data_IF_136200477356
#
_entry.id   IF_136200477356
#
_cell.length_a   1.000
_cell.length_b   1.000
_cell.length_c   1.000
_cell.angle_alpha   90.00
_cell.angle_beta   90.00
_cell.angle_gamma   90.00
#
_symmetry.space_group_name_H-M   'P 1'
#
loop_
_entity.id
_entity.type
_entity.pdbx_description
1 polymer ?
#
# COMPACT_ATOMS: atom_id res chain seq x y z
N UNK A 1 -8.64 -10.21 18.39
CA UNK A 1 -8.91 -9.10 17.12
C UNK A 1 -8.59 -9.69 16.04
N UNK A 2 -9.17 -9.71 15.00
CA UNK A 2 -9.28 -9.77 13.48
C UNK A 2 -8.02 -8.89 13.22
N UNK A 3 -7.55 -9.75 11.99
CA UNK A 3 -6.65 -8.29 10.90
C UNK A 3 -7.52 -8.87 9.58
N UNK A 4 -7.59 -7.69 9.01
CA UNK A 4 -8.09 -7.57 7.72
C UNK A 4 -6.77 -6.99 6.79
N UNK A 5 -7.15 -7.26 5.23
CA UNK A 5 -6.14 -6.41 4.48
C UNK A 5 -6.69 -6.43 3.57
N UNK A 6 -6.70 -5.20 2.29
CA UNK A 6 -6.69 -4.77 1.16
C UNK A 6 -5.77 -4.41 0.41
N UNK A 7 -5.36 -4.73 -0.87
CA UNK A 7 -4.87 -3.89 -1.87
C UNK A 7 -5.29 -3.65 -2.89
N UNK A 8 -5.10 -2.09 -3.63
CA UNK A 8 -6.03 -1.64 -4.62
C UNK A 8 -4.75 -0.61 -5.42
N UNK A 9 -5.15 -0.62 -6.43
CA UNK A 9 -4.31 0.05 -7.10
C UNK A 9 -5.22 1.23 -7.81
N UNK A 10 -4.64 2.31 -8.32
CA UNK A 10 -5.11 3.70 -8.44
C UNK A 10 -4.79 4.57 -9.88
N UNK A 11 -5.17 5.35 -10.06
CA UNK A 11 -4.49 6.21 -11.04
C UNK A 11 -4.24 8.04 -10.46
N UNK A 12 -2.99 8.57 -10.33
CA UNK A 12 -2.41 9.54 -9.71
C UNK A 12 -3.32 10.89 -10.90
N UNK A 13 -4.05 11.78 -10.18
CA UNK A 13 -4.27 12.91 -10.79
C UNK A 13 -3.18 13.39 -11.48
N UNK A 14 -3.58 14.11 -12.81
CA UNK A 14 -2.22 14.50 -13.53
C UNK A 14 -1.51 15.31 -13.55
N UNK A 15 -2.27 16.23 -12.20
CA UNK A 15 -1.76 17.84 -11.96
C UNK A 15 -0.78 17.38 -10.66
N UNK A 16 -0.39 16.23 -10.20
CA UNK A 16 -0.34 16.25 -8.73
C UNK A 16 0.83 15.96 -9.09
N UNK A 17 1.81 16.73 -7.79
CA UNK A 17 3.20 17.66 -7.77
C UNK A 17 3.87 16.89 -6.63
N UNK A 18 5.12 16.88 -6.82
CA UNK A 18 5.51 16.07 -6.46
C UNK A 18 5.24 16.34 -4.48
N UNK A 19 5.45 18.02 -4.18
CA UNK A 19 4.77 18.83 -3.27
C UNK A 19 3.87 17.94 -2.22
N UNK A 20 2.75 17.75 -3.43
CA UNK A 20 1.06 17.34 -2.84
C UNK A 20 1.83 16.19 -2.40
N UNK A 21 2.12 15.55 -3.60
CA UNK A 21 2.14 13.68 -3.03
C UNK A 21 2.91 13.82 -1.59
N UNK A 22 3.86 14.14 -1.13
CA UNK A 22 4.53 14.33 0.30
C UNK A 22 3.66 14.61 1.17
N UNK A 23 2.87 15.97 1.06
CA UNK A 23 2.01 16.24 2.01
C UNK A 23 0.75 14.81 1.76
N UNK A 24 0.39 14.50 1.04
CA UNK A 24 -0.76 13.35 0.63
C UNK A 24 0.27 11.93 1.96
N UNK A 25 1.45 11.88 1.41
CA UNK A 25 2.24 10.45 2.40
C UNK A 25 1.69 10.60 3.95
N UNK A 26 2.10 11.87 4.03
CA UNK A 26 2.03 12.43 5.23
C UNK A 26 1.24 12.41 6.08
N UNK A 27 0.06 12.57 5.41
CA UNK A 27 -1.18 12.75 5.90
C UNK A 27 -1.75 11.62 5.91
N UNK A 28 -1.65 10.31 5.25
CA UNK A 28 -1.52 9.15 5.07
C UNK A 28 -1.14 8.05 6.54
N UNK A 29 0.22 8.41 6.44
CA UNK A 29 0.82 7.83 7.73
C UNK A 29 0.29 8.33 8.87
N UNK A 30 0.22 9.72 8.95
CA UNK A 30 -0.65 9.73 10.58
C UNK A 30 -2.37 8.84 10.75
N UNK A 31 -2.60 9.14 9.77
CA UNK A 31 -4.07 8.73 9.59
C UNK A 31 -4.03 7.04 9.84
N UNK A 32 -3.04 6.48 9.09
CA UNK A 32 -2.98 5.11 9.12
C UNK A 32 -2.53 4.69 10.90
N UNK A 33 -1.55 5.23 11.42
CA UNK A 33 -1.21 5.17 12.66
C UNK A 33 -2.33 5.14 13.80
N UNK A 34 -3.49 6.51 13.47
CA UNK A 34 -4.13 6.57 14.43
C UNK A 34 -5.22 5.33 13.90
N UNK A 35 -5.30 4.65 13.20
CA UNK A 35 -6.48 3.55 12.98
C UNK A 35 -6.27 2.29 12.98
N UNK A 36 -4.82 2.21 13.56
CA UNK A 36 -3.69 1.15 14.18
C UNK A 36 -3.92 0.25 12.61
N UNK A 37 -3.33 0.77 11.58
CA UNK A 37 -3.47 0.33 10.23
C UNK A 37 -1.95 0.53 9.60
N UNK A 38 -1.17 -0.53 8.97
CA UNK A 38 0.24 -0.94 8.56
C UNK A 38 0.47 -1.16 7.02
N UNK A 39 1.16 -0.72 6.41
CA UNK A 39 1.18 -1.26 4.80
C UNK A 39 2.23 -0.35 4.20
N UNK A 40 2.23 -0.82 2.81
CA UNK A 40 2.99 0.05 1.86
C UNK A 40 2.59 0.77 0.77
N UNK A 41 3.16 1.30 0.38
CA UNK A 41 2.61 1.95 -1.35
C UNK A 41 3.66 2.07 -2.28
N UNK A 42 3.07 1.75 -3.17
CA UNK A 42 4.27 1.55 -4.54
C UNK A 42 3.56 2.44 -5.48
N UNK A 43 4.41 3.72 -6.01
CA UNK A 43 4.20 4.41 -7.21
C UNK A 43 5.27 4.63 -7.97
N UNK A 44 4.79 4.91 -9.63
CA UNK A 44 5.32 4.75 -10.70
C UNK A 44 5.63 6.17 -11.70
N UNK A 45 4.67 7.22 -10.76
CA UNK A 45 4.48 8.39 -11.32
C UNK A 45 3.14 9.00 -12.06
N UNK A 46 2.41 7.76 -12.29
CA UNK A 46 1.13 7.81 -12.86
C UNK A 46 0.03 6.97 -12.15
N UNK A 47 0.20 5.86 -11.39
CA UNK A 47 -0.49 4.52 -10.81
C UNK A 47 0.06 4.69 -9.14
N UNK A 48 -0.42 4.05 -8.77
CA UNK A 48 -0.43 3.89 -6.97
C UNK A 48 -1.09 2.38 -6.64
N UNK A 49 0.27 1.39 -5.95
CA UNK A 49 -0.32 0.22 -5.75
C UNK A 49 -0.22 0.26 -4.19
N UNK A 50 -1.36 -0.01 -3.33
CA UNK A 50 -1.42 0.29 -1.65
C UNK A 50 -1.92 -1.15 -1.46
N UNK A 51 -1.09 -1.66 -0.42
CA UNK A 51 -1.63 -2.87 0.73
C UNK A 51 -1.85 -2.44 1.55
N UNK A 52 -2.80 -2.82 2.62
CA UNK A 52 -2.95 -2.30 3.87
C UNK A 52 -3.12 -3.30 4.75
N UNK A 53 -3.25 -3.10 6.03
CA UNK A 53 -3.57 -4.50 6.96
C UNK A 53 -3.56 -3.91 8.41
N UNK A 54 -4.59 -4.02 9.43
CA UNK A 54 -4.95 -3.71 10.78
C UNK A 54 -6.44 -4.33 10.79
N UNK A 55 -6.97 -3.74 12.00
CA UNK A 55 -8.47 -3.84 12.65
C UNK A 55 -9.16 -3.53 11.24
N UNK A 56 -10.53 -4.42 11.41
CA UNK A 56 -11.09 -4.69 10.40
C UNK A 56 -11.72 -2.91 10.19
N UNK A 57 -12.00 -2.53 11.66
CA UNK A 57 -12.75 -0.98 11.54
C UNK A 57 -11.21 0.15 10.82
N UNK A 58 -10.29 -0.17 11.36
CA UNK A 58 -9.40 0.39 11.16
C UNK A 58 -9.14 0.57 9.35
N UNK A 59 -9.02 -0.69 8.92
CA UNK A 59 -9.48 -0.98 7.16
C UNK A 59 -9.93 -0.44 6.73
N UNK A 60 -11.73 -0.40 7.43
CA UNK A 60 -12.61 0.52 7.08
C UNK A 60 -12.84 1.96 6.93
N UNK A 61 -11.94 3.15 8.13
CA UNK A 61 -11.71 4.24 8.27
C UNK A 61 -10.68 4.14 7.48
N UNK A 62 -9.90 3.74 6.85
CA UNK A 62 -8.47 4.12 6.08
C UNK A 62 -8.68 4.05 4.52
N UNK A 63 -10.11 3.12 4.31
CA UNK A 63 -10.38 2.69 2.63
C UNK A 63 -11.40 3.83 2.57
N UNK A 64 -11.98 4.14 3.78
CA UNK A 64 -13.00 4.87 3.35
C UNK A 64 -12.65 6.62 2.64
N UNK A 65 -11.60 6.62 3.92
CA UNK A 65 -10.54 8.17 2.88
C UNK A 65 -10.25 8.36 1.86
N UNK A 66 -9.94 7.04 1.12
CA UNK A 66 -8.92 6.75 0.17
C UNK A 66 -10.38 7.11 -0.80
N UNK A 67 -11.21 6.64 -0.78
CA UNK A 67 -12.46 6.93 -1.69
C UNK A 67 -12.90 8.05 -1.76
N UNK A 68 -12.36 9.27 -0.54
CA UNK A 68 -12.88 10.26 -0.61
C UNK A 68 -11.52 11.62 -0.90
N UNK A 69 -10.38 10.92 -1.24
CA UNK A 69 -9.40 11.51 -1.38
C UNK A 69 -9.59 12.17 -3.26
N UNK A 70 -9.30 13.33 -3.43
CA UNK A 70 -9.05 13.59 -4.74
C UNK A 70 -7.64 13.58 -5.57
N UNK A 71 -6.56 13.16 -5.01
CA UNK A 71 -5.57 12.88 -5.69
C UNK A 71 -5.30 11.79 -6.28
N UNK A 72 -6.48 11.24 -6.40
CA UNK A 72 -6.13 9.63 -7.46
C UNK A 72 -7.77 9.91 -7.62
N UNK A 73 -7.86 9.01 -9.05
CA UNK A 73 -9.31 8.04 -9.60
C UNK A 73 -9.05 6.75 -9.74
N UNK A 74 -10.24 6.28 -10.51
CA UNK A 74 -9.77 5.05 -11.20
C UNK A 74 -9.65 4.05 -10.31
N UNK A 75 -9.77 3.76 -9.00
CA UNK A 75 -9.51 3.34 -7.46
C UNK A 75 -9.83 1.58 -8.39
N UNK A 76 -9.24 0.58 -8.05
CA UNK A 76 -9.67 -0.90 -8.36
C UNK A 76 -9.09 -1.59 -7.06
N UNK A 77 -10.04 -1.90 -6.14
CA UNK A 77 -9.57 -3.17 -5.37
C UNK A 77 -9.08 -4.30 -5.82
N UNK A 78 -7.96 -4.97 -5.96
CA UNK A 78 -7.35 -5.70 -6.13
C UNK A 78 -7.63 -7.58 -5.47
N UNK A 79 -7.34 -7.02 -3.99
CA UNK A 79 -8.02 -7.80 -3.26
C UNK A 79 -8.56 -7.87 -1.47
N UNK A 80 -9.24 -8.23 -0.88
CA UNK A 80 -9.65 -7.81 0.17
C UNK A 80 -9.94 -9.04 0.85
N UNK A 81 -9.31 -9.65 2.41
CA UNK A 81 -9.47 -10.32 2.66
C UNK A 81 -8.73 -10.58 4.37
N UNK A 82 -9.51 -11.94 5.19
CA UNK A 82 -8.96 -11.64 6.42
C UNK A 82 -7.60 -12.34 6.66
N UNK A 83 -6.85 -11.92 7.07
CA UNK A 83 -4.96 -12.07 7.12
C UNK A 83 -5.12 -12.80 8.99
N UNK A 84 -4.05 -13.49 9.17
CA UNK A 84 -3.67 -13.89 10.35
C UNK A 84 -2.26 -13.16 10.96
N UNK A 85 -1.81 -12.73 10.05
CA UNK A 85 -0.73 -11.79 10.60
C UNK A 85 -0.58 -10.79 9.62
N UNK A 86 0.32 -9.99 10.83
CA UNK A 86 1.21 -8.26 9.44
C UNK A 86 1.84 -9.36 8.74
N UNK A 87 2.22 -8.78 7.54
CA UNK A 87 3.37 -8.75 6.02
C UNK A 87 4.07 -7.28 6.83
N UNK A 88 3.11 -6.22 7.06
CA UNK A 88 4.32 -5.13 7.46
C UNK A 88 4.24 -4.52 8.64
N UNK A 89 4.31 -5.03 10.00
CA UNK A 89 4.15 -5.01 10.77
C UNK A 89 4.66 -3.70 11.50
N UNK A 90 5.76 -2.74 11.00
CA UNK A 90 6.50 -1.82 11.65
C UNK A 90 6.12 -0.30 10.76
N UNK A 91 5.23 -0.55 9.73
CA UNK A 91 5.68 1.08 8.93
C UNK A 91 3.67 1.29 8.77
N UNK A 92 3.65 2.36 9.45
CA UNK A 92 2.27 3.07 9.41
C UNK A 92 2.26 3.77 7.53
N UNK A 93 3.05 3.64 7.02
CA UNK A 93 3.15 3.81 5.15
C UNK A 93 4.55 3.63 5.02
N UNK A 94 4.93 2.27 4.62
CA UNK A 94 6.32 2.82 3.71
C UNK A 94 5.51 2.87 2.45
N UNK A 95 6.71 3.36 1.77
CA UNK A 95 6.68 3.91 0.01
C UNK A 95 7.98 3.52 -0.44
N UNK A 96 7.24 2.97 -1.77
CA UNK A 96 8.55 3.04 -2.45
C UNK A 96 8.47 3.32 -4.19
N UNK A 97 9.38 3.97 -4.40
CA UNK A 97 9.31 4.54 -6.06
C UNK A 97 9.33 2.92 -7.07
N UNK A 98 8.46 2.53 -7.86
CA UNK A 98 8.70 1.20 -8.99
C UNK A 98 8.68 1.88 -10.78
N UNK A 99 9.51 1.12 -11.13
CA UNK A 99 8.76 1.40 -12.48
C UNK A 99 7.82 0.54 -13.10
N UNK A 100 7.56 1.52 -14.31
CA UNK A 100 5.77 0.97 -14.37
C UNK A 100 5.55 -0.28 -15.32
N UNK A 101 6.21 -0.84 -15.79
CA UNK A 101 6.61 -2.58 -15.99
C UNK A 101 6.27 -3.06 -14.99
N UNK A 102 7.26 -3.23 -14.55
CA UNK A 102 7.61 -4.11 -12.75
C UNK A 102 5.69 -3.95 -11.68
N UNK A 103 5.35 -2.43 -11.83
CA UNK A 103 4.15 -2.84 -11.06
C UNK A 103 3.07 -2.92 -12.04
N UNK A 104 2.99 -2.42 -13.19
CA UNK A 104 1.63 -3.41 -14.07
C UNK A 104 1.38 -5.29 -14.00
N UNK A 105 3.07 -5.48 -13.92
CA UNK A 105 3.13 -6.83 -14.07
C UNK A 105 2.56 -7.57 -12.26
N UNK A 106 2.98 -6.89 -11.32
CA UNK A 106 1.81 -6.74 -10.06
C UNK A 106 0.15 -6.58 -10.09
N UNK A 107 -0.19 -5.33 -10.36
CA UNK A 107 -1.32 -5.15 -10.91
C UNK A 107 -2.17 -5.93 -11.57
N UNK A 108 -1.70 -6.75 -12.74
CA UNK A 108 -2.22 -7.04 -13.51
C UNK A 108 -2.32 -9.16 -13.46
N UNK A 109 -1.48 -9.39 -12.27
CA UNK A 109 -1.23 -10.66 -11.87
C UNK A 109 -2.45 -10.90 -11.19
N UNK A 110 -2.45 -12.48 -10.84
CA UNK A 110 -4.21 -12.52 -10.22
C UNK A 110 -4.07 -12.45 -8.55
N UNK A 111 -4.90 -12.12 -8.02
CA UNK A 111 -5.22 -11.52 -6.70
C UNK A 111 -6.14 -12.92 -5.77
N UNK A 112 -5.57 -14.03 -5.63
CA UNK A 112 -6.45 -14.63 -4.86
C UNK A 112 -6.56 -14.89 -3.22
N UNK A 113 -5.71 -14.09 -2.51
CA UNK A 113 -5.37 -13.71 -1.35
C UNK A 113 -3.78 -12.77 -1.01
N UNK A 114 -3.67 -13.53 0.33
CA UNK A 114 -2.52 -12.61 0.87
C UNK A 114 -1.38 -13.77 1.53
N UNK A 115 -1.93 -14.53 1.10
CA UNK A 115 -0.69 -16.23 1.39
C UNK A 115 -0.08 -16.03 0.61
N UNK A 116 1.56 -16.60 1.36
CA UNK A 116 2.78 -16.71 0.09
C UNK A 116 2.50 -17.20 -0.76
N UNK A 117 3.25 -16.81 -1.66
CA UNK A 117 2.92 -17.76 -2.88
C UNK A 117 1.87 -17.74 -4.02
N UNK A 118 0.96 -16.39 -3.55
CA UNK A 118 -0.55 -16.33 -3.94
C UNK A 118 -0.18 -15.02 -5.29
N UNK A 119 -0.23 -15.50 -6.38
CA UNK A 119 0.01 -14.21 -7.46
C UNK A 119 0.55 -12.75 -6.67
N UNK A 120 -0.28 -11.65 -7.31
CA UNK A 120 -0.30 -10.42 -7.17
C UNK A 120 0.58 -10.31 -5.46
N UNK A 121 -0.07 -10.62 -4.71
CA UNK A 121 0.64 -10.48 -3.18
C UNK A 121 1.97 -10.89 -3.44
N UNK A 122 2.48 -12.13 -3.73
CA UNK A 122 3.95 -12.58 -4.11
C UNK A 122 4.51 -11.89 -4.31
N UNK A 123 4.16 -11.43 -5.42
CA UNK A 123 4.82 -10.42 -6.35
C UNK A 123 5.14 -9.08 -6.21
N UNK A 124 4.01 -8.89 -5.04
CA UNK A 124 4.13 -7.03 -4.38
C UNK A 124 5.06 -7.29 -3.28
N UNK A 125 5.59 -8.63 -2.42
CA UNK A 125 6.74 -9.00 -1.59
C UNK A 125 7.93 -8.94 -2.36
N UNK A 126 7.63 -9.41 -3.35
CA UNK A 126 9.72 -9.73 -3.87
C UNK A 126 9.97 -8.25 -4.24
N UNK A 127 8.38 -7.33 -5.32
CA UNK A 127 9.25 -6.18 -5.58
C UNK A 127 9.46 -5.28 -4.39
N UNK A 128 9.17 -5.58 -3.14
CA UNK A 128 9.61 -4.83 -1.97
C UNK A 128 10.67 -5.08 -1.74
N UNK A 129 10.97 -6.36 -1.68
CA UNK A 129 12.35 -6.90 -0.90
C UNK A 129 13.40 -6.96 -1.98
N UNK A 130 13.32 -6.98 -2.89
CA UNK A 130 14.44 -7.49 -3.79
C UNK A 130 14.78 -6.25 -4.85
N UNK A 131 14.15 -4.91 -4.51
CA UNK A 131 14.43 -3.84 -5.39
C UNK A 131 15.63 -3.63 -4.45
N UNK A 132 16.97 -3.63 -4.78
CA UNK A 132 18.33 -3.22 -4.32
C UNK A 132 18.25 -3.99 -2.90
N UNK A 133 17.22 -4.57 -2.25
CA UNK A 133 17.15 -5.02 -1.06
C UNK A 133 17.10 -4.13 -0.36
N UNK A 134 17.01 -2.76 -0.67
CA UNK A 134 17.14 -1.54 0.34
C UNK A 134 15.92 -1.10 1.05
N UNK A 135 15.93 -1.46 2.40
CA UNK A 135 15.02 -0.85 3.06
C UNK A 135 14.38 0.80 3.22
N UNK A 136 13.53 1.02 3.56
CA UNK A 136 12.96 2.72 3.46
C UNK A 136 13.46 3.30 5.39
N UNK A 137 14.81 4.07 4.94
CA UNK A 137 14.81 4.54 6.07
C UNK A 137 13.97 4.76 7.47
N UNK A 138 12.88 5.57 6.90
CA UNK A 138 11.41 5.37 7.84
C UNK A 138 11.34 4.02 8.58
N UNK A 139 11.01 2.69 7.37
CA UNK A 139 10.96 1.76 8.09
C UNK A 139 12.38 1.03 8.76
N UNK A 140 13.06 1.24 9.10
CA UNK A 140 14.07 1.25 9.68
C UNK A 140 14.39 2.15 11.19
N UNK A 141 14.00 2.80 11.22
CA UNK A 141 14.24 4.07 12.27
C UNK A 141 13.03 3.26 13.22
N UNK A 142 11.49 2.53 12.44
CA UNK A 142 10.56 2.53 13.52
C UNK A 142 10.70 0.80 13.33
N UNK A 143 11.33 -0.05 12.98
CA UNK A 143 11.54 -1.45 13.23
C UNK A 143 12.73 -1.30 14.97
N UNK A 144 13.38 -0.34 14.95
CA UNK A 144 14.30 -0.74 15.81
C UNK A 144 14.11 -0.92 17.21
#
# INVERSE_FOLDING_TARGET
MSLHAIAYASEARADLQTTDLDRLLADATAFNRVAGVTGVLMFDGSRFLQYLEGPQDGIDSVFQRILNARSHGQLHVLCRAPVVQRAFPRWSMGTRRIEPEPLAQIVDAAWPGFLLGSGGFERLLQAWTGADGELEPAAVALGS
#
